data_IF_587836720896
#
_entry.id   IF_587836720896
#
_cell.length_a   1.000
_cell.length_b   1.000
_cell.length_c   1.000
_cell.angle_alpha   90.00
_cell.angle_beta   90.00
_cell.angle_gamma   90.00
#
_symmetry.space_group_name_H-M   'P 1'
#
loop_
_entity.id
_entity.type
_entity.pdbx_description
1 polymer ?
#
# COMPACT_ATOMS: atom_id res chain seq x y z
N UNK A 1 -1.69 -23.85 26.57
CA UNK A 1 -2.37 -22.47 26.38
C UNK A 1 -1.11 -21.57 26.63
N UNK A 2 -0.13 -21.94 27.35
CA UNK A 2 1.53 -20.93 27.76
C UNK A 2 1.96 -21.11 26.46
N UNK A 3 1.98 -21.96 25.89
CA UNK A 3 3.31 -22.13 25.00
C UNK A 3 3.04 -21.09 23.36
N UNK A 4 1.18 -21.75 23.56
CA UNK A 4 0.65 -20.73 22.30
C UNK A 4 1.14 -18.61 22.37
N UNK A 5 0.93 -18.46 23.76
CA UNK A 5 1.27 -17.19 23.84
C UNK A 5 2.65 -16.76 24.02
N UNK A 6 3.99 -17.67 24.49
CA UNK A 6 4.67 -16.90 24.19
C UNK A 6 5.40 -17.03 22.68
N UNK A 7 5.04 -17.88 22.03
CA UNK A 7 5.25 -18.22 20.50
C UNK A 7 4.20 -16.61 20.02
N UNK A 8 2.75 -16.12 20.25
CA UNK A 8 2.91 -15.09 19.64
C UNK A 8 3.38 -13.52 19.85
N UNK A 9 3.83 -13.93 21.38
CA UNK A 9 4.66 -12.51 21.99
C UNK A 9 5.77 -13.27 21.28
N UNK A 10 6.74 -13.48 21.07
CA UNK A 10 8.04 -13.33 20.09
C UNK A 10 7.72 -13.39 18.59
N UNK A 11 6.94 -14.08 18.06
CA UNK A 11 6.00 -13.26 16.72
C UNK A 11 5.94 -11.64 16.59
N UNK A 12 4.78 -10.87 17.33
CA UNK A 12 4.87 -9.66 18.12
C UNK A 12 5.81 -8.48 17.92
N UNK A 13 6.78 -9.20 18.77
CA UNK A 13 8.56 -8.54 18.93
C UNK A 13 8.95 -8.64 17.97
N UNK A 14 9.07 -9.74 17.08
CA UNK A 14 10.20 -9.61 16.05
C UNK A 14 9.03 -8.93 14.67
N UNK A 15 8.05 -8.38 14.69
CA UNK A 15 6.84 -7.51 13.95
C UNK A 15 7.16 -6.09 14.07
N UNK A 16 8.02 -5.75 15.54
CA UNK A 16 7.76 -4.46 16.34
C UNK A 16 6.62 -3.93 16.53
N UNK A 17 5.62 -5.00 16.71
CA UNK A 17 4.37 -4.48 17.48
C UNK A 17 4.11 -3.38 18.60
N UNK A 18 5.07 -3.70 19.51
CA UNK A 18 4.92 -3.25 20.57
C UNK A 18 5.95 -1.60 20.58
N UNK A 19 6.70 -1.13 19.91
CA UNK A 19 7.03 -0.23 19.73
C UNK A 19 6.39 1.23 19.71
N UNK A 20 6.50 1.59 20.47
CA UNK A 20 5.77 3.20 21.10
C UNK A 20 4.11 3.08 21.94
N UNK A 21 4.45 1.20 22.27
CA UNK A 21 3.08 0.97 23.48
C UNK A 21 4.09 0.44 24.85
N UNK A 22 3.65 1.18 25.91
CA UNK A 22 4.34 0.69 27.28
C UNK A 22 3.23 -0.57 27.83
N UNK A 23 4.14 -1.81 27.36
CA UNK A 23 3.83 -2.82 27.76
C UNK A 23 4.63 -3.68 28.83
N UNK A 24 4.62 -3.60 29.86
CA UNK A 24 5.51 -4.21 30.51
C UNK A 24 5.83 -6.09 30.68
N UNK A 25 6.61 -6.10 30.64
CA UNK A 25 7.39 -7.65 30.58
C UNK A 25 7.58 -7.90 29.22
N UNK A 26 8.09 -7.37 28.48
CA UNK A 26 8.72 -7.76 26.48
C UNK A 26 9.58 -7.30 26.97
N UNK A 27 10.39 -8.62 26.39
CA UNK A 27 12.03 -8.37 26.04
C UNK A 27 12.28 -7.90 24.63
N UNK A 28 12.44 -6.39 24.14
CA UNK A 28 12.55 -6.27 22.98
C UNK A 28 14.31 -6.63 22.35
N UNK A 29 14.98 -7.21 23.13
CA UNK A 29 16.20 -7.62 22.67
C UNK A 29 16.25 -9.02 21.96
N UNK A 30 15.03 -9.56 21.96
CA UNK A 30 14.68 -10.55 21.24
C UNK A 30 14.59 -10.91 19.83
N UNK A 31 14.70 -9.42 19.21
CA UNK A 31 14.95 -8.99 17.63
C UNK A 31 16.16 -9.44 17.12
N UNK A 32 15.92 -10.13 15.90
CA UNK A 32 16.63 -10.42 14.81
C UNK A 32 17.45 -8.75 14.54
N UNK A 33 18.22 -8.53 14.56
CA UNK A 33 18.36 -7.13 13.95
C UNK A 33 18.81 -6.89 12.41
N UNK A 34 19.01 -8.10 11.97
CA UNK A 34 18.93 -8.06 10.53
C UNK A 34 17.59 -7.68 9.55
N UNK A 35 16.77 -8.47 10.85
CA UNK A 35 15.54 -8.70 9.33
C UNK A 35 15.84 -10.00 8.91
N UNK A 36 14.54 -10.11 8.13
CA UNK A 36 14.52 -10.70 6.94
C UNK A 36 13.78 -9.94 5.75
N UNK A 37 14.95 -9.40 4.91
CA UNK A 37 14.36 -8.53 3.97
C UNK A 37 13.21 -8.78 2.46
N UNK A 38 13.62 -10.01 2.61
CA UNK A 38 13.17 -11.26 1.00
C UNK A 38 11.54 -11.56 1.89
N UNK A 39 11.60 -11.63 3.30
CA UNK A 39 10.52 -12.28 3.69
C UNK A 39 9.23 -11.60 4.74
N UNK A 40 9.88 -10.50 4.88
CA UNK A 40 8.71 -9.60 6.17
C UNK A 40 9.86 -7.68 5.97
N UNK A 41 8.75 -6.76 6.38
CA UNK A 41 8.46 -5.78 6.51
C UNK A 41 7.78 -5.42 8.22
N UNK A 42 8.59 -5.16 8.89
CA UNK A 42 7.95 -5.29 10.36
C UNK A 42 7.12 -4.00 10.38
N UNK A 43 6.32 -3.87 11.17
CA UNK A 43 5.19 -2.77 11.66
C UNK A 43 6.05 -1.37 12.02
N UNK A 44 5.98 -0.91 10.64
CA UNK A 44 7.00 0.21 10.53
C UNK A 44 5.67 1.51 10.27
N UNK A 45 6.13 3.02 11.32
CA UNK A 45 5.32 4.01 11.21
C UNK A 45 5.88 4.67 10.18
N UNK A 46 5.56 5.59 9.28
CA UNK A 46 5.71 6.39 8.25
C UNK A 46 5.13 7.86 8.04
N UNK A 47 6.19 8.78 8.28
CA UNK A 47 5.61 9.75 8.80
C UNK A 47 5.91 11.19 7.53
N UNK A 48 6.83 10.79 6.87
CA UNK A 48 7.18 11.86 5.57
C UNK A 48 7.21 10.85 4.43
N UNK A 49 7.12 11.40 2.99
CA UNK A 49 7.47 11.08 1.92
C UNK A 49 8.68 10.48 1.90
N UNK A 50 9.75 11.05 2.15
CA UNK A 50 11.08 10.18 1.77
C UNK A 50 11.17 9.11 2.40
N UNK A 51 10.69 8.75 3.65
CA UNK A 51 10.50 7.07 4.23
C UNK A 51 9.25 6.33 3.52
N UNK A 52 8.20 6.72 3.06
CA UNK A 52 7.37 6.01 2.48
C UNK A 52 8.48 5.34 0.96
N UNK A 53 8.78 6.31 0.20
CA UNK A 53 9.63 5.62 -0.79
C UNK A 53 10.39 4.53 -0.82
N UNK A 54 11.33 4.59 0.51
CA UNK A 54 12.06 3.52 1.08
C UNK A 54 11.70 2.52 1.59
N UNK A 55 10.65 2.80 2.02
CA UNK A 55 9.78 1.66 2.70
C UNK A 55 9.13 1.00 0.88
N UNK A 56 7.96 1.45 0.31
CA UNK A 56 7.87 0.89 -1.08
C UNK A 56 8.95 -0.06 -1.20
N UNK A 57 10.09 0.28 -1.70
CA UNK A 57 10.92 -0.50 -2.42
C UNK A 57 11.16 -1.19 -1.37
N UNK A 58 11.33 -1.27 0.00
CA UNK A 58 11.28 -2.53 1.19
C UNK A 58 10.24 -3.36 0.81
N UNK A 59 9.16 -3.20 0.61
CA UNK A 59 7.82 -3.85 0.36
C UNK A 59 8.13 -5.06 -0.78
N UNK A 60 8.63 -4.06 -1.70
CA UNK A 60 8.46 -5.02 -3.12
C UNK A 60 9.57 -6.26 -3.03
N UNK A 61 10.66 -5.86 -2.37
CA UNK A 61 11.87 -7.14 -2.18
C UNK A 61 11.17 -7.98 -1.01
N UNK A 62 10.34 -7.71 -0.06
CA UNK A 62 9.61 -8.77 0.91
C UNK A 62 8.34 -9.62 0.07
N UNK A 63 7.86 -8.57 -1.02
CA UNK A 63 7.05 -9.71 -2.01
C UNK A 63 7.20 -10.62 -2.83
N UNK A 64 8.48 -9.94 -3.13
CA UNK A 64 9.41 -10.97 -4.61
C UNK A 64 10.29 -11.90 -3.65
N UNK A 65 10.99 -11.67 -2.67
CA UNK A 65 12.01 -12.59 -1.95
C UNK A 65 12.98 -12.44 -2.78
N UNK A 66 13.69 -11.46 -3.20
CA UNK A 66 14.53 -10.82 -4.05
C UNK A 66 15.16 -9.41 -4.02
N UNK A 67 16.41 -9.11 -3.98
CA UNK A 67 16.98 -8.15 -3.95
C UNK A 67 16.15 -7.01 -5.14
N UNK A 68 16.51 -5.92 -4.99
CA UNK A 68 15.75 -5.03 -5.80
C UNK A 68 15.68 -3.61 -5.66
N UNK A 69 16.67 -3.00 -6.60
CA UNK A 69 17.51 -1.78 -7.01
C UNK A 69 16.69 -0.58 -8.01
N UNK A 70 16.14 0.39 -7.40
CA UNK A 70 15.39 1.28 -8.32
C UNK A 70 16.20 1.39 -9.39
N UNK A 71 17.55 1.74 -8.88
CA UNK A 71 19.02 2.49 -9.33
C UNK A 71 19.97 1.50 -10.48
N UNK A 72 19.35 0.43 -10.43
CA UNK A 72 20.08 -0.19 -10.67
C UNK A 72 19.85 -0.65 -12.76
N UNK A 73 20.61 -1.20 -13.45
CA UNK A 73 20.19 -1.35 -14.88
C UNK A 73 19.27 -2.64 -14.72
N UNK A 74 17.68 -2.15 -15.76
CA UNK A 74 17.10 -2.83 -15.09
C UNK A 74 17.26 -3.91 -16.41
N UNK A 75 16.83 -5.33 -15.52
CA UNK A 75 17.17 -6.86 -15.98
C UNK A 75 15.50 -6.88 -16.54
N UNK A 76 15.18 -7.35 -17.62
CA UNK A 76 13.86 -8.56 -17.90
C UNK A 76 12.86 -8.38 -16.69
N UNK A 77 13.22 -9.24 -15.66
CA UNK A 77 12.65 -9.26 -14.13
C UNK A 77 12.91 -7.26 -13.28
N UNK A 78 13.40 -6.65 -13.69
CA UNK A 78 13.11 -5.44 -12.78
C UNK A 78 12.21 -4.44 -13.46
N UNK A 79 11.78 -5.19 -14.89
CA UNK A 79 10.61 -4.69 -15.50
C UNK A 79 9.62 -4.67 -14.63
N UNK A 80 8.89 -5.69 -14.02
CA UNK A 80 8.04 -6.01 -13.54
C UNK A 80 8.13 -5.39 -12.35
N UNK A 81 9.02 -5.62 -11.30
CA UNK A 81 9.48 -5.01 -9.99
C UNK A 81 9.02 -3.60 -10.00
N UNK A 82 9.06 -2.57 -11.28
CA UNK A 82 8.95 -0.71 -10.69
C UNK A 82 7.72 -0.48 -11.21
N UNK A 83 6.59 -1.14 -11.75
CA UNK A 83 5.59 -0.60 -11.56
C UNK A 83 4.49 -1.38 -10.14
N UNK A 84 4.98 -2.45 -9.55
CA UNK A 84 4.53 -2.88 -8.27
C UNK A 84 5.17 -1.85 -7.24
N UNK A 85 6.41 -1.12 -7.44
CA UNK A 85 7.37 -0.03 -6.43
C UNK A 85 6.33 0.83 -6.40
N UNK A 86 6.20 1.50 -7.74
CA UNK A 86 5.21 2.99 -8.02
C UNK A 86 3.80 2.69 -7.79
N UNK A 87 3.20 1.63 -7.56
CA UNK A 87 1.58 1.89 -7.42
C UNK A 87 1.91 1.81 -6.02
N UNK A 88 2.42 1.15 -5.30
CA UNK A 88 3.26 0.91 -3.76
C UNK A 88 3.40 2.31 -3.00
N UNK A 89 3.86 3.15 -3.91
CA UNK A 89 4.57 4.76 -3.24
C UNK A 89 3.66 5.47 -3.67
N UNK A 90 2.27 5.38 -4.58
CA UNK A 90 1.52 6.30 -4.98
C UNK A 90 0.64 5.74 -3.67
N UNK A 91 0.60 4.41 -3.20
CA UNK A 91 -0.74 4.19 -2.09
C UNK A 91 -0.01 4.95 -0.95
N UNK A 92 1.07 4.88 -0.48
CA UNK A 92 1.17 5.47 0.68
C UNK A 92 1.59 6.85 0.71
N UNK A 93 2.08 7.39 -0.52
CA UNK A 93 1.66 9.31 -0.57
C UNK A 93 0.79 10.06 -0.53
N UNK A 94 -0.14 8.94 -1.39
CA UNK A 94 -1.60 8.88 -1.02
C UNK A 94 -2.40 9.43 0.67
N UNK A 95 -2.11 8.62 1.28
CA UNK A 95 -2.20 8.55 2.29
C UNK A 95 -1.89 9.36 3.35
N UNK A 96 -0.87 9.75 3.23
CA UNK A 96 0.33 10.68 3.89
C UNK A 96 -0.65 12.37 2.99
N UNK A 97 -0.39 12.16 1.90
CA UNK A 97 -0.75 13.34 1.67
C UNK A 97 -2.52 14.02 1.81
N UNK A 98 -3.37 13.20 1.28
CA UNK A 98 -4.65 13.40 1.16
C UNK A 98 -4.95 14.05 2.87
N UNK A 99 -4.68 13.31 4.10
CA UNK A 99 -4.48 13.53 5.43
C UNK A 99 -4.31 15.01 5.84
N UNK A 100 -3.06 15.07 5.13
CA UNK A 100 -2.56 16.84 5.43
C UNK A 100 -3.02 17.93 5.26
N UNK A 101 -4.08 17.51 3.60
CA UNK A 101 -4.61 18.31 2.95
C UNK A 101 -6.02 18.93 3.71
N UNK A 102 -6.40 17.57 4.41
CA UNK A 102 -7.77 17.72 5.13
C UNK A 102 -7.71 18.31 6.42
N UNK A 103 -6.22 18.92 6.93
CA UNK A 103 -6.34 19.75 8.22
C UNK A 103 -5.82 18.36 9.21
N UNK A 104 -4.92 17.16 8.78
CA UNK A 104 -4.41 16.29 9.76
C UNK A 104 -2.89 16.50 9.87
N UNK A 105 -2.61 17.16 10.32
CA UNK A 105 -1.03 17.65 10.23
C UNK A 105 -0.03 16.44 10.97
N UNK A 106 -0.69 15.22 11.89
CA UNK A 106 -0.25 14.20 12.82
C UNK A 106 -0.77 13.21 11.68
N UNK A 107 -1.07 13.12 10.82
CA UNK A 107 -1.32 11.64 9.74
C UNK A 107 -0.11 10.86 9.48
N UNK A 108 -0.32 9.40 9.71
CA UNK A 108 1.08 8.79 9.56
C UNK A 108 0.05 7.98 9.38
N UNK A 109 1.44 7.16 8.30
CA UNK A 109 0.55 5.30 8.12
C UNK A 109 1.58 4.31 8.57
N UNK A 110 0.99 3.04 8.69
CA UNK A 110 1.44 2.01 9.28
C UNK A 110 1.69 1.17 7.97
N UNK A 111 2.73 0.64 8.09
CA UNK A 111 2.67 -0.62 7.13
C UNK A 111 3.91 -1.66 7.64
N UNK A 112 2.96 -2.78 7.29
CA UNK A 112 4.24 -4.43 7.60
C UNK A 112 3.72 -5.25 6.07
N UNK A 113 4.29 -6.06 6.02
CA UNK A 113 5.01 -7.24 4.69
C UNK A 113 4.66 -8.61 5.35
N UNK A 114 4.39 -9.57 4.91
CA UNK A 114 5.02 -10.85 5.57
C UNK A 114 4.93 -12.00 4.66
N UNK A 115 5.65 -12.86 3.95
CA UNK A 115 5.80 -13.92 2.90
C UNK A 115 5.31 -15.55 4.44
N UNK A 116 4.42 -15.81 3.56
CA UNK A 116 4.27 -17.35 4.54
C UNK A 116 4.06 -18.60 3.70
N UNK A 117 5.24 -18.76 3.49
CA UNK A 117 6.11 -20.01 3.01
C UNK A 117 5.08 -21.12 2.63
N UNK A 118 4.63 -21.81 3.49
CA UNK A 118 3.56 -22.88 3.54
C UNK A 118 2.15 -22.66 2.62
N UNK A 119 2.12 -21.09 2.46
CA UNK A 119 1.21 -21.37 1.50
C UNK A 119 1.52 -20.23 0.69
N UNK A 120 2.42 -20.06 0.47
CA UNK A 120 2.95 -19.26 -0.47
C UNK A 120 2.60 -17.83 -0.71
N UNK A 121 1.92 -17.36 0.16
CA UNK A 121 1.12 -16.31 0.33
C UNK A 121 2.07 -14.68 0.87
N UNK A 122 1.67 -13.97 -0.02
CA UNK A 122 2.58 -12.46 0.65
C UNK A 122 1.56 -11.57 1.13
N UNK A 123 0.96 -11.15 2.47
CA UNK A 123 0.43 -10.21 2.93
C UNK A 123 1.11 -8.74 3.61
N UNK A 124 0.00 -7.84 2.68
CA UNK A 124 0.44 -6.55 3.11
C UNK A 124 -0.45 -6.04 4.00
N UNK A 125 -0.24 -5.01 4.97
CA UNK A 125 -1.34 -4.21 5.22
C UNK A 125 -0.51 -2.70 5.49
N UNK A 126 -1.13 -1.79 5.03
CA UNK A 126 -1.52 -0.46 4.86
C UNK A 126 -2.67 0.26 5.65
N UNK A 127 -2.34 1.06 7.09
CA UNK A 127 -3.10 1.59 7.54
C UNK A 127 -3.00 3.03 8.32
N UNK A 128 -3.68 4.05 7.91
CA UNK A 128 -3.62 5.50 8.16
C UNK A 128 -4.82 5.89 9.10
N UNK A 129 -4.06 7.02 9.48
CA UNK A 129 -5.22 7.29 11.11
C UNK A 129 -5.71 9.13 10.09
N UNK A 130 -5.77 8.80 8.46
CA UNK A 130 -5.83 10.18 7.79
C UNK A 130 -7.79 10.08 7.98
N UNK A 131 -8.30 11.26 6.90
CA UNK A 131 -9.72 11.08 6.86
C UNK A 131 -10.52 10.40 6.15
N UNK A 132 -10.00 9.59 5.43
CA UNK A 132 -10.87 8.71 4.39
C UNK A 132 -11.31 8.82 3.23
N UNK A 133 -11.83 7.92 2.57
CA UNK A 133 -12.15 7.96 1.33
C UNK A 133 -12.91 8.89 1.23
N UNK A 134 -14.15 8.62 2.08
CA UNK A 134 -15.51 9.58 2.33
C UNK A 134 -15.12 11.45 1.86
N UNK A 135 -14.15 11.48 2.62
CA UNK A 135 -13.78 12.83 3.04
C UNK A 135 -12.85 13.44 1.63
N UNK A 136 -11.97 12.37 1.64
CA UNK A 136 -10.68 13.15 0.17
C UNK A 136 -11.90 13.40 -0.87
N UNK A 137 -13.08 12.37 -1.86
CA UNK A 137 -13.99 12.28 -2.59
C UNK A 137 -15.34 13.14 -2.70
N UNK A 138 -15.25 13.70 -1.26
CA UNK A 138 -16.51 14.31 -1.18
C UNK A 138 -16.98 15.51 -2.20
N UNK A 139 -16.57 15.79 -3.41
CA UNK A 139 -16.43 16.89 -3.89
C UNK A 139 -16.39 16.32 -5.81
N UNK A 140 -15.65 15.07 -5.73
CA UNK A 140 -15.81 14.34 -7.06
C UNK A 140 -16.76 13.86 -7.79
N UNK A 141 -17.45 14.45 -8.78
CA UNK A 141 -18.35 14.05 -9.51
C UNK A 141 -18.82 12.52 -9.68
N UNK A 142 -17.75 11.59 -9.37
CA UNK A 142 -18.44 9.95 -9.66
C UNK A 142 -19.19 10.00 -8.12
N UNK A 143 -18.77 10.12 -7.18
CA UNK A 143 -19.58 10.05 -5.69
C UNK A 143 -20.69 10.42 -6.09
N UNK A 144 -21.58 9.35 -6.12
CA UNK A 144 -22.93 10.15 -6.44
C UNK A 144 -23.70 9.99 -4.93
N UNK A 145 -23.06 8.81 -4.22
CA UNK A 145 -23.75 9.04 -2.95
C UNK A 145 -23.02 8.86 -1.75
N UNK A 146 -22.78 10.14 -1.25
CA UNK A 146 -22.21 10.33 -0.08
C UNK A 146 -22.33 9.01 1.09
N UNK A 147 -21.64 7.89 0.74
CA UNK A 147 -21.61 6.69 1.71
C UNK A 147 -20.32 6.56 1.50
N UNK A 148 -19.64 5.99 2.68
CA UNK A 148 -18.27 4.87 3.12
C UNK A 148 -18.01 4.03 1.36
N UNK A 149 -18.96 3.25 1.60
CA UNK A 149 -19.21 1.81 0.56
C UNK A 149 -18.82 2.83 -0.58
N UNK A 150 -19.60 3.80 -1.12
CA UNK A 150 -19.74 3.96 -2.61
C UNK A 150 -18.62 4.76 -2.43
N UNK A 151 -17.67 5.33 -1.66
CA UNK A 151 -16.77 6.48 -1.63
C UNK A 151 -15.21 5.00 -2.05
N UNK A 152 -15.15 3.85 -1.22
CA UNK A 152 -14.41 2.92 -1.82
C UNK A 152 -14.82 2.49 -3.19
N UNK A 153 -15.94 2.01 -3.36
CA UNK A 153 -16.00 1.63 -4.99
C UNK A 153 -15.37 2.51 -5.76
N UNK A 154 -15.72 3.85 -5.52
CA UNK A 154 -15.48 5.17 -6.58
C UNK A 154 -13.96 5.26 -6.46
N UNK A 155 -13.13 4.86 -5.40
CA UNK A 155 -11.64 5.45 -4.85
C UNK A 155 -11.31 3.96 -5.96
N UNK A 156 -11.77 2.81 -6.50
CA UNK A 156 -11.12 1.62 -7.21
C UNK A 156 -11.36 2.12 -8.50
N UNK A 157 -12.33 2.68 -8.72
CA UNK A 157 -12.16 3.17 -10.20
C UNK A 157 -10.81 4.14 -10.96
N UNK A 158 -10.63 4.00 -12.29
CA UNK A 158 -9.41 4.40 -12.54
C UNK A 158 -9.26 5.91 -12.57
N UNK A 159 -8.00 6.58 -12.06
CA UNK A 159 -7.98 8.51 -12.23
C UNK A 159 -9.04 8.86 -11.01
N UNK A 160 -9.60 8.10 -10.42
CA UNK A 160 -10.42 8.88 -9.70
C UNK A 160 -9.90 9.21 -7.85
N UNK A 161 -8.92 8.14 -7.67
CA UNK A 161 -8.25 8.70 -6.42
C UNK A 161 -6.94 9.85 -6.58
N UNK A 162 -7.62 10.83 -8.07
CA UNK A 162 -6.01 11.69 -8.60
C UNK A 162 -6.45 12.79 -7.26
N UNK A 163 -5.24 13.77 -7.11
CA UNK A 163 -4.98 14.74 -7.20
C UNK A 163 -5.04 15.45 -8.69
N UNK A 164 -6.11 16.11 -9.42
CA UNK A 164 -6.06 17.04 -10.31
C UNK A 164 -5.67 18.05 -9.76
N UNK A 165 -4.69 18.62 -9.35
CA UNK A 165 -4.22 20.22 -9.54
C UNK A 165 -5.02 20.95 -10.14
N UNK A 166 -5.83 22.22 -10.66
CA UNK A 166 -5.34 23.00 -11.77
C UNK A 166 -3.96 23.23 -12.25
N UNK A 167 -4.59 23.27 -13.88
CA UNK A 167 -3.47 23.21 -14.54
C UNK A 167 -2.15 24.32 -14.62
N UNK A 168 -2.63 25.27 -13.82
CA UNK A 168 -1.61 26.59 -13.95
C UNK A 168 -0.22 26.43 -12.44
N UNK A 169 -0.15 25.39 -11.62
CA UNK A 169 0.59 25.71 -10.62
C UNK A 169 2.00 24.66 -10.73
N UNK A 170 2.76 25.21 -11.36
CA UNK A 170 4.64 24.68 -11.67
C UNK A 170 4.91 23.21 -11.74
N UNK A 171 5.54 22.82 -12.74
CA UNK A 171 6.16 21.95 -13.19
C UNK A 171 7.38 20.99 -12.33
N UNK A 172 6.80 20.91 -10.91
CA UNK A 172 8.06 20.45 -9.76
C UNK A 172 7.44 19.39 -8.66
N UNK A 173 6.46 19.19 -9.09
CA UNK A 173 5.57 17.89 -7.74
C UNK A 173 4.92 16.68 -8.78
N UNK A 174 5.37 15.65 -8.46
CA UNK A 174 4.82 14.25 -9.29
C UNK A 174 3.36 14.27 -9.34
N UNK A 175 2.79 14.40 -10.68
CA UNK A 175 1.33 14.52 -10.44
C UNK A 175 0.86 12.94 -10.35
N UNK A 176 0.49 12.43 -9.27
CA UNK A 176 -0.05 11.27 -8.82
C UNK A 176 -1.18 11.16 -10.37
N UNK A 177 -1.09 10.14 -10.62
CA UNK A 177 -1.68 9.94 -11.73
C UNK A 177 -3.26 8.98 -11.55
N UNK A 178 -3.06 8.61 -10.07
CA UNK A 178 -4.47 7.65 -9.82
C UNK A 178 -4.10 6.21 -9.95
N UNK A 179 -3.15 6.06 -10.34
CA UNK A 179 -2.69 4.33 -10.47
C UNK A 179 -2.45 3.71 -9.61
N UNK A 180 -2.26 4.26 -8.30
CA UNK A 180 -2.32 3.52 -7.36
C UNK A 180 -2.80 2.16 -6.79
N UNK A 181 -4.09 2.46 -6.07
CA UNK A 181 -5.30 0.96 -5.88
C UNK A 181 -5.50 0.84 -6.82
N UNK A 182 -5.79 1.06 -7.57
CA UNK A 182 -6.69 0.58 -9.12
C UNK A 182 -5.50 -0.97 -9.19
N UNK A 183 -4.26 -0.72 -9.41
CA UNK A 183 -3.19 -0.72 -10.32
C UNK A 183 -2.94 -2.27 -9.09
N UNK A 184 -2.57 -1.56 -8.05
CA UNK A 184 -2.72 -2.51 -6.67
C UNK A 184 -3.41 -3.74 -6.53
N UNK A 185 -4.73 -3.62 -6.84
CA UNK A 185 -6.04 -4.32 -6.93
C UNK A 185 -6.24 -5.20 -8.10
N UNK A 186 -5.73 -4.77 -9.58
CA UNK A 186 -5.27 -5.73 -10.19
C UNK A 186 -3.74 -6.34 -10.43
N UNK A 187 -3.11 -6.29 -9.51
CA UNK A 187 -2.14 -6.79 -9.58
C UNK A 187 -2.23 -7.71 -8.63
N UNK A 188 -2.88 -7.64 -7.18
CA UNK A 188 -3.76 -9.25 -6.67
C UNK A 188 -4.26 -9.93 -7.32
N UNK A 189 -5.35 -9.37 -7.84
CA UNK A 189 -6.11 -10.52 -9.07
C UNK A 189 -5.38 -10.89 -9.66
N UNK A 190 -4.28 -10.69 -10.58
CA UNK A 190 -3.41 -11.32 -11.41
C UNK A 190 -2.69 -12.31 -10.62
N UNK A 191 -1.90 -11.96 -9.60
CA UNK A 191 -1.44 -12.69 -8.28
C UNK A 191 -2.50 -13.78 -7.70
N UNK A 192 -3.50 -14.15 -8.12
CA UNK A 192 -4.20 -15.29 -7.51
C UNK A 192 -4.56 -14.86 -5.98
N UNK A 193 -4.69 -13.48 -6.10
CA UNK A 193 -5.14 -12.48 -4.78
C UNK A 193 -5.95 -11.74 -4.73
N UNK A 194 -6.16 -10.87 -3.41
CA UNK A 194 -7.14 -9.41 -3.42
C UNK A 194 -6.85 -8.50 -2.25
N UNK A 195 -7.87 -7.88 -2.67
CA UNK A 195 -7.34 -6.39 -1.37
C UNK A 195 -8.87 -6.83 -0.50
N UNK A 196 -8.48 -6.70 0.45
CA UNK A 196 -9.44 -5.91 1.70
C UNK A 196 -9.72 -4.51 1.91
N UNK A 197 -10.68 -3.49 1.72
CA UNK A 197 -10.09 -2.24 2.10
C UNK A 197 -11.77 -1.74 2.65
N UNK A 198 -10.92 -1.40 3.99
CA UNK A 198 -11.87 -0.50 5.03
C UNK A 198 -12.05 1.41 5.25
N UNK A 199 -12.77 1.54 5.27
CA UNK A 199 -12.70 3.45 5.40
C UNK A 199 -14.07 3.74 6.12
N UNK A 200 -13.94 4.07 7.49
CA UNK A 200 -14.98 4.74 8.00
C UNK A 200 -15.78 3.64 8.78
N UNK A 201 -17.44 3.67 8.05
CA UNK A 201 -17.99 2.51 8.65
C UNK A 201 -18.10 1.13 7.50
N UNK A 202 -17.30 1.68 6.35
CA UNK A 202 -17.41 0.20 5.26
C UNK A 202 -16.35 -0.18 5.00
N UNK A 203 -16.65 -1.95 4.96
CA UNK A 203 -15.30 -2.38 3.94
C UNK A 203 -15.60 -3.39 3.04
N UNK A 204 -14.66 -3.21 1.93
CA UNK A 204 -15.06 -4.63 0.54
C UNK A 204 -13.77 -5.11 0.69
N UNK A 205 -14.15 -6.67 0.03
CA UNK A 205 -13.48 -7.38 -0.59
C UNK A 205 -13.43 -7.85 -1.72
N UNK A 206 -12.68 -7.91 -2.21
CA UNK A 206 -12.26 -7.59 -3.93
C UNK A 206 -12.37 -8.56 -4.81
N UNK A 207 -12.02 -9.86 -4.07
CA UNK A 207 -12.56 -11.18 -5.00
C UNK A 207 -13.78 -11.76 -4.76
N UNK A 208 -14.24 -11.19 -3.69
CA UNK A 208 -15.68 -12.02 -3.57
C UNK A 208 -16.70 -10.86 -3.86
N UNK A 209 -16.12 -9.62 -3.76
CA UNK A 209 -17.04 -8.33 -3.92
C UNK A 209 -18.05 -8.18 -2.98
N UNK A 210 -18.07 -8.85 -1.43
CA UNK A 210 -18.39 -9.21 -0.13
C UNK A 210 -18.63 -7.33 0.76
N UNK A 211 -19.43 -6.70 0.76
CA UNK A 211 -19.08 -6.14 1.61
C UNK A 211 -19.92 -5.98 2.80
N UNK A 212 -19.20 -5.06 4.14
CA UNK A 212 -19.09 -5.19 5.53
C UNK A 212 -19.61 -4.16 5.99
N UNK A 213 -20.35 -4.03 6.95
CA UNK A 213 -20.38 -2.78 7.93
C UNK A 213 -19.49 -2.44 9.17
N UNK A 214 -18.74 -1.81 9.36
CA UNK A 214 -17.91 -1.53 10.52
C UNK A 214 -18.83 -0.81 11.62
N UNK A 215 -19.25 -1.07 12.26
CA UNK A 215 -20.36 -1.14 13.27
C UNK A 215 -19.97 -0.44 14.38
N UNK A 216 -19.82 1.26 14.98
CA UNK A 216 -19.38 2.14 15.92
C UNK A 216 -17.62 2.13 15.76
N UNK A 217 -16.92 1.88 14.71
CA UNK A 217 -15.72 2.82 14.21
C UNK A 217 -15.49 4.40 14.41
N UNK A 218 -14.64 4.69 15.35
CA UNK A 218 -14.25 5.68 15.41
C UNK A 218 -12.89 6.41 15.10
N UNK A 219 -12.53 5.16 13.62
CA UNK A 219 -11.52 5.67 13.13
C UNK A 219 -12.08 6.46 11.81
N UNK A 220 -11.18 6.93 11.37
CA UNK A 220 -11.50 7.56 10.13
C UNK A 220 -10.65 7.72 8.87
N UNK A 221 -9.86 6.68 9.25
CA UNK A 221 -8.68 6.27 7.89
C UNK A 221 -9.05 5.77 6.96
N UNK A 222 -7.88 5.56 5.97
CA UNK A 222 -8.09 3.88 4.93
C UNK A 222 -7.30 3.05 5.57
N UNK A 223 -7.58 1.41 5.29
CA UNK A 223 -6.79 0.72 6.10
C UNK A 223 -7.12 -0.69 4.24
N UNK A 224 -5.93 -1.03 4.05
CA UNK A 224 -5.50 -2.11 2.79
C UNK A 224 -5.57 -2.94 3.24
N UNK A 225 -5.75 -3.99 3.13
CA UNK A 225 -5.17 -5.73 3.15
C UNK A 225 -4.89 -6.20 1.93
N UNK A 226 -3.45 -6.05 1.62
CA UNK A 226 -3.26 -6.99 -0.07
C UNK A 226 -2.68 -8.38 -0.07
N UNK A 227 -3.47 -9.23 -0.86
CA UNK A 227 -2.93 -10.86 -0.92
C UNK A 227 -2.75 -11.48 -1.98
N UNK A 228 -0.99 -11.66 -2.20
CA UNK A 228 -1.55 -12.62 -3.26
C UNK A 228 -0.41 -13.67 -3.44
N UNK A 229 -0.25 -14.61 -3.97
CA UNK A 229 0.81 -15.33 -4.52
C UNK A 229 2.30 -15.16 -4.52
N UNK A 230 3.76 -15.23 -4.29
CA UNK A 230 4.06 -14.54 -4.55
C UNK A 230 5.01 -15.45 -6.29
N UNK A 231 4.69 -16.73 -6.21
CA UNK A 231 5.20 -17.50 -7.06
C UNK A 231 4.58 -17.32 -8.39
N UNK A 232 3.67 -16.15 -8.63
CA UNK A 232 2.73 -15.86 -9.32
C UNK A 232 3.30 -13.99 -10.17
N UNK A 233 3.46 -13.63 -9.09
CA UNK A 233 4.09 -11.97 -8.99
C UNK A 233 5.06 -11.80 -10.74
N UNK A 234 6.10 -12.72 -10.75
CA UNK A 234 7.02 -12.78 -11.35
C UNK A 234 6.31 -12.96 -13.00
N UNK A 235 4.46 -13.26 -12.87
CA UNK A 235 4.00 -13.93 -14.18
C UNK A 235 2.73 -12.85 -14.76
N UNK A 236 2.92 -12.13 -13.95
CA UNK A 236 2.02 -10.72 -13.91
C UNK A 236 2.41 -9.38 -15.10
N UNK A 237 1.51 -9.60 -15.72
CA UNK A 237 2.00 -8.50 -16.98
C UNK A 237 1.44 -7.55 -16.72
N UNK A 238 1.91 -6.78 -15.88
CA UNK A 238 1.81 -5.40 -15.37
C UNK A 238 1.79 -4.26 -16.47
N UNK A 239 2.81 -4.07 -17.69
CA UNK A 239 2.66 -3.09 -18.21
C UNK A 239 1.43 -3.36 -18.75
N UNK A 240 0.31 -4.24 -19.20
CA UNK A 240 -0.78 -4.57 -19.28
C UNK A 240 -2.44 -4.73 -18.54
N UNK A 241 -1.36 -3.82 -17.29
CA UNK A 241 -2.87 -3.65 -16.40
C UNK A 241 -2.41 -2.24 -16.10
N UNK A 242 -1.98 -1.94 -16.49
CA UNK A 242 -1.50 0.37 -16.47
C UNK A 242 -2.67 0.79 -17.24
N UNK A 243 -3.06 1.85 -17.23
CA UNK A 243 -3.71 2.20 -18.08
C UNK A 243 -2.92 2.80 -19.74
N UNK A 244 -3.58 2.26 -20.52
CA UNK A 244 -2.72 2.53 -21.73
C UNK A 244 -2.42 3.47 -22.30
N UNK A 245 -2.06 4.53 -21.68
CA UNK A 245 -2.09 5.89 -22.49
C UNK A 245 -0.65 6.69 -21.33
N UNK A 246 0.38 5.89 -20.74
CA UNK A 246 1.20 6.51 -19.66
C UNK A 246 2.25 5.54 -19.60
N UNK A 247 3.10 4.75 -20.51
CA UNK A 247 4.30 4.63 -20.73
C UNK A 247 5.07 5.51 -22.52
N UNK A 248 4.64 6.23 -22.23
CA UNK A 248 6.33 7.35 -23.43
C UNK A 248 7.45 6.69 -21.66
N UNK A 249 7.99 5.97 -22.26
CA UNK A 249 9.69 5.98 -22.16
C UNK A 249 10.41 7.30 -22.68
N UNK A 250 11.06 8.03 -21.97
CA UNK A 250 11.47 8.96 -23.26
C UNK A 250 13.04 8.15 -24.02
N UNK A 251 12.30 7.39 -24.86
CA UNK A 251 13.07 7.14 -25.90
C UNK A 251 13.23 8.36 -26.94
N UNK A 252 14.91 8.45 -26.95
CA UNK A 252 15.00 9.55 -27.61
C UNK A 252 15.02 11.07 -27.34
N UNK A 253 15.98 11.71 -26.43
CA UNK A 253 17.15 12.45 -26.49
C UNK A 253 18.13 12.59 -27.10
N UNK A 254 18.03 12.77 -28.29
CA UNK A 254 19.23 13.12 -29.52
C UNK A 254 19.76 14.42 -29.28
N UNK A 255 20.72 14.31 -28.88
CA UNK A 255 21.59 15.44 -29.09
C UNK A 255 21.99 15.55 -30.35
N UNK A 256 21.70 16.21 -30.84
CA UNK A 256 22.34 17.37 -32.46
C UNK A 256 23.28 18.11 -32.24
#
# INVERSE_FOLDING_TARGET
MRYMRDQISFYLIRMDFFHGLNVEGINEDARNSGGEPFKCVELIKVDDQEQAEAIASRLVQAMTGRPYDADADASEFDSCLQPIEYALKELLGNSLSHAKREGRARASVWVACQHFEDSDTVRIAIVDNGCGFLATLKTHEALKDRTHMNAIQVALIERVSCNRGPVLAYESESQNQGVGLTTTARIAEAAEGHLIIASGDACLHTASKSEFCLKNSPWAGVAIAFSCKRDKLPHVNIPSLLPQDDFVVDSEIRFD
#
